data_IF_467911650258
#
_entry.id   IF_467911650258
#
_cell.length_a   1.000
_cell.length_b   1.000
_cell.length_c   1.000
_cell.angle_alpha   90.00
_cell.angle_beta   90.00
_cell.angle_gamma   90.00
#
_symmetry.space_group_name_H-M   'P 1'
#
loop_
_entity.id
_entity.type
_entity.pdbx_description
1 polymer ?
#
# COMPACT_ATOMS: atom_id res chain seq x y z
N UNK A 1 23.01 1.28 -13.35
CA UNK A 1 22.13 1.93 -12.84
C UNK A 1 22.15 1.46 -11.84
N UNK A 2 21.74 2.23 -10.16
CA UNK A 2 21.31 1.53 -8.89
C UNK A 2 19.95 2.05 -9.06
N UNK A 3 19.20 1.17 -8.45
CA UNK A 3 17.66 1.51 -8.79
C UNK A 3 17.03 1.44 -6.87
N UNK A 4 16.64 1.66 -6.52
CA UNK A 4 16.23 1.59 -5.09
C UNK A 4 14.08 1.34 -5.76
N UNK A 5 13.62 0.24 -4.50
CA UNK A 5 12.61 0.04 -4.18
C UNK A 5 11.65 0.59 -3.42
N UNK A 6 10.58 0.98 -3.15
CA UNK A 6 10.34 1.42 -2.03
C UNK A 6 8.89 0.45 -1.13
N UNK A 7 9.05 0.12 -0.30
CA UNK A 7 8.27 -0.98 0.29
C UNK A 7 7.84 -0.80 1.64
N UNK A 8 6.22 -1.12 1.94
CA UNK A 8 5.93 -0.72 3.14
C UNK A 8 5.05 -2.04 3.58
N UNK A 9 5.46 -2.37 4.97
CA UNK A 9 4.66 -3.65 4.96
C UNK A 9 3.94 -3.49 6.37
N UNK A 10 3.01 -4.53 7.01
CA UNK A 10 2.19 -4.54 7.97
C UNK A 10 0.54 -3.59 7.65
N UNK A 11 0.38 -3.40 6.50
CA UNK A 11 -0.53 -2.80 5.63
C UNK A 11 -1.96 -3.54 5.29
N UNK A 12 -2.91 -2.67 4.76
CA UNK A 12 -3.42 -1.68 4.85
C UNK A 12 -4.09 -1.18 6.59
N UNK A 13 -3.45 0.69 6.53
CA UNK A 13 -4.03 1.07 7.88
C UNK A 13 -4.83 2.19 7.32
N UNK A 14 -6.05 2.10 8.02
CA UNK A 14 -7.14 3.14 7.50
C UNK A 14 -6.75 4.80 7.85
N UNK A 15 -5.71 4.93 8.70
CA UNK A 15 -5.09 6.64 8.69
C UNK A 15 -3.55 7.00 8.03
N UNK A 16 -2.72 5.71 7.83
CA UNK A 16 -1.53 5.88 7.32
C UNK A 16 -1.89 5.33 5.89
N UNK A 17 -1.99 4.43 5.36
CA UNK A 17 -2.25 4.13 4.04
C UNK A 17 -2.33 5.07 2.81
N UNK A 18 -3.57 6.09 3.29
CA UNK A 18 -3.98 6.97 2.25
C UNK A 18 -3.30 7.96 2.66
N UNK A 19 -2.35 8.09 3.65
CA UNK A 19 -1.44 9.45 3.63
C UNK A 19 -0.20 8.94 2.86
N UNK A 20 0.48 8.09 2.85
CA UNK A 20 1.70 7.13 2.32
C UNK A 20 0.90 7.67 0.40
N UNK A 21 0.10 6.84 0.06
CA UNK A 21 -0.38 7.12 -1.29
C UNK A 21 -0.24 8.61 -1.35
N UNK A 22 -1.12 9.22 -0.69
CA UNK A 22 -1.31 10.96 -0.91
C UNK A 22 0.31 11.20 -1.76
N UNK A 23 1.10 10.90 -0.86
CA UNK A 23 2.91 11.30 -0.84
C UNK A 23 3.56 10.88 -1.92
N UNK A 24 3.33 9.35 -1.92
CA UNK A 24 3.80 8.55 -3.30
C UNK A 24 3.23 9.05 -4.55
N UNK A 25 1.94 9.92 -4.71
CA UNK A 25 1.01 10.61 -6.05
C UNK A 25 1.67 11.77 -6.15
N UNK A 26 2.19 12.52 -5.26
CA UNK A 26 2.58 13.58 -5.41
C UNK A 26 3.91 13.78 -6.15
N UNK A 27 4.51 12.69 -5.61
CA UNK A 27 6.07 12.48 -6.52
C UNK A 27 6.11 11.67 -7.50
N UNK A 28 4.91 11.38 -8.05
CA UNK A 28 4.69 10.09 -8.98
C UNK A 28 5.79 8.79 -8.27
N UNK A 29 5.84 8.55 -7.35
CA UNK A 29 6.26 7.65 -7.33
C UNK A 29 5.56 5.96 -6.74
N UNK A 30 5.98 4.67 -7.66
CA UNK A 30 5.19 3.19 -7.37
C UNK A 30 6.10 2.66 -6.43
N UNK A 31 5.70 1.84 -5.58
CA UNK A 31 6.24 1.40 -4.62
C UNK A 31 4.83 0.05 -4.60
N UNK A 32 5.84 -0.53 -3.51
CA UNK A 32 5.24 -2.55 -3.06
C UNK A 32 4.47 -2.17 -1.57
N UNK A 33 3.24 -2.21 -1.44
CA UNK A 33 2.60 -2.57 -0.06
C UNK A 33 2.45 -4.20 0.39
N UNK A 34 2.97 -4.45 1.12
CA UNK A 34 2.97 -6.27 1.74
C UNK A 34 1.68 -6.14 3.13
N UNK A 35 1.21 -6.51 2.73
CA UNK A 35 -0.63 -6.51 3.43
C UNK A 35 -0.81 -7.51 3.87
N UNK A 36 -1.15 -7.66 5.42
CA UNK A 36 -1.48 -8.85 6.45
C UNK A 36 -3.12 -9.23 6.05
N UNK A 37 -3.27 -10.14 5.94
CA UNK A 37 -4.34 -10.90 5.85
C UNK A 37 -5.62 -10.66 6.99
N UNK A 38 -5.23 -10.03 8.12
CA UNK A 38 -5.85 -9.97 9.29
C UNK A 38 -6.90 -8.46 9.08
N UNK A 39 -5.77 -7.54 8.29
CA UNK A 39 -6.01 -6.53 8.15
C UNK A 39 -7.01 -6.43 7.08
N UNK A 40 -7.33 -7.05 5.94
CA UNK A 40 -7.92 -7.43 4.81
C UNK A 40 -9.52 -7.38 5.31
N UNK A 41 -9.30 -8.62 6.31
CA UNK A 41 -10.16 -8.99 7.12
C UNK A 41 -11.54 -7.97 7.86
N UNK A 42 -11.01 -6.62 7.55
CA UNK A 42 -11.28 -5.60 8.63
C UNK A 42 -12.29 -4.97 7.49
N UNK A 43 -13.47 -4.27 8.03
CA UNK A 43 -14.41 -3.71 7.14
C UNK A 43 -14.15 -2.76 6.06
N UNK A 44 -12.74 -1.67 6.52
CA UNK A 44 -12.02 -1.23 5.76
C UNK A 44 -10.99 -1.33 4.74
N UNK A 45 -10.44 -2.94 4.91
CA UNK A 45 -9.51 -3.38 4.51
C UNK A 45 -9.37 -3.54 3.24
N UNK A 46 -10.39 -4.11 2.74
CA UNK A 46 -10.44 -4.36 0.88
C UNK A 46 -10.78 -3.31 0.24
N UNK A 47 -11.31 -2.37 0.76
CA UNK A 47 -11.45 -0.67 0.22
C UNK A 47 -9.96 -0.25 0.18
N UNK A 48 -8.90 -0.41 1.07
CA UNK A 48 -8.07 -0.16 1.40
C UNK A 48 -6.73 -0.57 0.02
N UNK A 49 -6.97 -1.93 -0.17
CA UNK A 49 -6.17 -2.88 -1.02
C UNK A 49 -6.69 -2.18 -2.39
N UNK A 50 -7.58 -2.28 -2.25
CA UNK A 50 -8.21 -1.73 -3.76
C UNK A 50 -7.66 -0.57 -3.91
N UNK A 51 -7.29 0.88 -2.96
CA UNK A 51 -7.19 2.23 -3.54
C UNK A 51 -5.47 1.70 -3.75
N UNK A 52 -5.11 1.07 -2.55
CA UNK A 52 -3.20 0.74 -3.48
C UNK A 52 -2.92 0.80 -4.85
N UNK A 53 -3.70 -0.93 -4.86
CA UNK A 53 -3.50 -0.95 -6.34
C UNK A 53 -4.19 -0.04 -7.77
N UNK A 54 -5.24 0.71 -7.62
CA UNK A 54 -5.88 1.68 -8.60
C UNK A 54 -4.87 2.75 -8.38
N UNK A 55 -4.16 2.99 -7.61
CA UNK A 55 -3.32 4.07 -7.66
C UNK A 55 -1.80 3.42 -8.10
N UNK A 56 -1.95 2.58 -8.80
CA UNK A 56 -0.72 1.67 -9.53
C UNK A 56 0.76 1.28 -8.88
N UNK A 57 0.27 0.97 -7.16
CA UNK A 57 1.26 -0.12 -6.84
C UNK A 57 0.90 -1.21 -6.44
N UNK A 58 1.76 -2.07 -6.06
CA UNK A 58 1.87 -3.43 -6.19
C UNK A 58 1.25 -3.56 -4.79
N UNK A 59 0.53 -5.41 -4.41
CA UNK A 59 0.22 -5.55 -3.57
C UNK A 59 1.08 -6.47 -3.19
N UNK A 60 1.61 -7.16 -1.94
CA UNK A 60 2.12 -8.32 -1.82
C UNK A 60 1.84 -9.15 -0.80
N UNK A 61 1.93 -10.18 -0.25
CA UNK A 61 1.76 -10.75 1.38
C UNK A 61 2.54 -10.57 2.39
N UNK A 62 2.33 -10.16 3.62
CA UNK A 62 2.86 -10.17 4.55
C UNK A 62 2.68 -11.26 5.04
N UNK A 63 2.13 -12.33 5.46
CA UNK A 63 1.74 -13.45 6.22
C UNK A 63 1.56 -14.50 5.19
#
# INVERSE_FOLDING_TARGET
MSAVHLTFDNGPHPEVTPRVLEVLGRHGVNATFFVLGQHLAEPWGMSLAHQIRDAGHRLGNHS
#
